data_IF_890954664555
#
_entry.id   IF_890954664555
#
_cell.length_a   1.000
_cell.length_b   1.000
_cell.length_c   1.000
_cell.angle_alpha   90.00
_cell.angle_beta   90.00
_cell.angle_gamma   90.00
#
_symmetry.space_group_name_H-M   'P 1'
#
loop_
_entity.id
_entity.type
_entity.pdbx_description
1 polymer ?
#
# COMPACT_ATOMS: atom_id res chain seq x y z
N UNK A 1 -11.38 -6.01 9.00
CA UNK A 1 -11.86 -6.86 8.40
C UNK A 1 -11.61 -6.97 6.76
N UNK A 2 -12.89 -6.52 5.68
CA UNK A 2 -12.44 -7.17 4.50
C UNK A 2 -11.08 -7.34 4.02
N UNK A 3 -10.32 -6.32 4.43
CA UNK A 3 -8.71 -5.97 3.52
C UNK A 3 -8.07 -6.30 4.88
N UNK A 4 -8.23 -6.71 5.87
CA UNK A 4 -7.12 -7.12 6.91
C UNK A 4 -6.49 -5.69 7.55
N UNK A 5 -6.85 -4.44 7.31
CA UNK A 5 -6.66 -3.32 7.80
C UNK A 5 -6.04 -2.92 9.12
N UNK A 6 -6.57 -4.09 10.15
CA UNK A 6 -6.34 -4.08 11.78
C UNK A 6 -4.67 -4.89 12.00
N UNK A 7 -4.26 -5.48 10.65
CA UNK A 7 -2.92 -6.10 10.81
C UNK A 7 -1.87 -5.43 10.36
N UNK A 8 -1.71 -4.20 9.70
CA UNK A 8 -1.59 -3.59 8.70
C UNK A 8 -0.18 -2.91 9.50
N UNK A 9 1.23 -3.36 8.80
CA UNK A 9 2.31 -2.82 9.30
C UNK A 9 2.47 -1.52 8.89
N UNK A 10 3.89 -0.95 9.35
CA UNK A 10 4.52 -0.29 9.08
C UNK A 10 5.39 -1.14 8.10
N UNK A 11 5.51 0.23 6.90
CA UNK A 11 6.73 -0.67 5.90
C UNK A 11 5.86 -1.68 5.19
N UNK A 12 4.89 -2.23 5.36
CA UNK A 12 4.39 -3.25 4.63
C UNK A 12 3.52 -2.28 3.23
N UNK A 13 3.82 -3.32 2.39
CA UNK A 13 3.70 -3.33 0.65
C UNK A 13 2.07 -3.08 0.35
N UNK A 14 1.20 -2.19 -0.42
CA UNK A 14 0.10 -2.23 -0.02
C UNK A 14 -0.19 -1.68 -1.30
N UNK A 15 -0.95 -2.53 -1.95
CA UNK A 15 -1.77 -1.81 -3.88
C UNK A 15 -3.25 -1.32 -3.50
N UNK A 16 -3.14 -0.41 -3.84
CA UNK A 16 -4.67 0.49 -4.02
C UNK A 16 -5.21 0.53 -4.91
N UNK A 17 -6.38 -0.13 -4.95
CA UNK A 17 -7.34 -0.84 -6.33
C UNK A 17 -8.09 1.01 -7.23
N UNK A 18 -8.01 0.66 -8.33
CA UNK A 18 -8.72 1.97 -8.81
C UNK A 18 -8.45 3.29 -8.63
N UNK A 19 -7.27 3.40 -8.23
CA UNK A 19 -6.35 4.51 -8.24
C UNK A 19 -4.91 4.65 -9.07
N UNK A 20 -4.96 6.47 -9.48
CA UNK A 20 -3.56 6.90 -10.29
C UNK A 20 -3.26 7.71 -9.91
N UNK A 21 -1.99 7.52 -9.25
CA UNK A 21 -1.12 8.48 -8.44
C UNK A 21 0.03 9.38 -9.49
N UNK A 22 0.19 9.01 -10.56
CA UNK A 22 0.64 9.36 -11.57
C UNK A 22 1.07 11.14 -11.86
N UNK A 23 0.10 11.77 -11.13
CA UNK A 23 0.61 12.94 -11.28
C UNK A 23 -0.21 13.83 -9.52
N UNK A 24 -1.04 12.94 -9.35
CA UNK A 24 -2.06 13.50 -8.22
C UNK A 24 -2.82 12.36 -7.81
N UNK A 25 -3.67 12.58 -6.76
CA UNK A 25 -3.97 11.33 -6.14
C UNK A 25 -5.63 11.06 -7.05
N UNK A 26 -6.07 10.51 -7.89
CA UNK A 26 -7.49 10.22 -8.61
C UNK A 26 -7.89 8.99 -8.51
N UNK A 27 -9.30 8.56 -8.71
CA UNK A 27 -9.70 7.75 -9.06
C UNK A 27 -10.37 7.18 -10.43
N UNK A 28 -9.58 6.01 -10.62
CA UNK A 28 -9.45 6.03 -11.86
C UNK A 28 -10.04 4.19 -12.11
N UNK A 29 -11.05 3.62 -12.84
CA UNK A 29 -11.12 2.35 -12.55
C UNK A 29 -10.44 1.41 -13.38
N UNK A 30 -9.63 0.49 -13.30
CA UNK A 30 -8.68 -0.12 -13.79
C UNK A 30 -7.14 0.25 -13.52
N UNK A 31 -7.09 1.41 -12.75
CA UNK A 31 -5.35 1.77 -12.43
C UNK A 31 -5.39 1.05 -11.09
N UNK A 32 -3.93 1.07 -11.06
CA UNK A 32 -3.37 0.11 -9.89
C UNK A 32 -2.35 0.87 -9.34
N UNK A 33 -1.97 1.46 -8.07
CA UNK A 33 -0.84 1.99 -7.19
C UNK A 33 -0.85 1.26 -5.96
N UNK A 34 1.23 1.03 -6.24
CA UNK A 34 1.45 0.20 -4.81
C UNK A 34 2.13 1.20 -3.98
N UNK A 35 2.18 1.55 -2.61
CA UNK A 35 2.88 2.39 -1.96
C UNK A 35 3.24 1.09 -0.96
N UNK A 36 4.12 2.29 0.20
CA UNK A 36 4.43 1.38 1.55
C UNK A 36 3.99 2.21 2.87
N UNK A 37 3.36 1.97 4.03
CA UNK A 37 2.56 2.14 5.06
C UNK A 37 3.78 2.72 5.69
N UNK A 38 3.61 4.13 5.96
CA UNK A 38 4.50 5.34 6.29
C UNK A 38 4.00 5.55 7.72
N UNK A 39 2.95 5.81 8.39
CA UNK A 39 2.52 6.17 9.93
C UNK A 39 1.50 5.40 10.09
N UNK A 40 1.27 5.52 11.66
CA UNK A 40 0.17 4.61 12.13
C UNK A 40 -1.02 5.08 11.60
N UNK A 41 -2.15 4.22 12.13
CA UNK A 41 -3.63 4.56 12.51
C UNK A 41 -3.52 6.49 12.87
N UNK A 42 -5.00 6.37 12.61
CA UNK A 42 -5.31 8.05 13.18
C UNK A 42 -7.00 8.07 13.75
N UNK A 43 -7.36 8.32 15.13
CA UNK A 43 -8.59 8.50 15.24
C UNK A 43 -9.78 9.91 14.69
N UNK A 44 -9.36 10.84 14.01
CA UNK A 44 -9.62 11.65 12.83
C UNK A 44 -10.35 10.96 11.90
N UNK A 45 -11.82 11.32 11.83
CA UNK A 45 -12.41 10.70 10.81
C UNK A 45 -11.87 11.16 9.13
N UNK A 46 -11.83 10.38 8.01
CA UNK A 46 -10.89 10.79 7.18
C UNK A 46 -9.55 10.31 6.53
N UNK A 47 -8.81 10.37 7.65
CA UNK A 47 -7.58 9.47 8.00
C UNK A 47 -7.38 8.17 8.40
N UNK A 48 -6.21 7.67 8.75
CA UNK A 48 -5.76 6.37 8.83
C UNK A 48 -3.96 6.19 8.25
N UNK A 49 -3.58 4.65 8.63
CA UNK A 49 -2.27 4.69 8.22
C UNK A 49 -1.72 5.50 6.66
N UNK A 50 -0.87 5.67 6.37
CA UNK A 50 -0.31 6.64 5.62
C UNK A 50 0.26 5.77 4.71
N UNK A 51 0.22 5.58 3.04
CA UNK A 51 0.88 5.25 2.21
C UNK A 51 1.72 5.95 1.54
N UNK A 52 3.07 6.10 1.23
CA UNK A 52 3.72 6.67 -0.02
C UNK A 52 4.04 5.98 -1.49
N UNK A 53 3.39 6.30 -2.32
CA UNK A 53 3.26 5.96 -3.68
C UNK A 53 4.62 5.33 -4.03
N UNK A 54 5.27 4.41 -4.68
CA UNK A 54 6.24 4.12 -5.28
C UNK A 54 5.91 3.84 -6.61
N UNK A 55 4.95 3.07 -7.04
CA UNK A 55 4.48 2.83 -8.11
C UNK A 55 3.06 3.26 -9.30
N UNK A 56 2.78 3.16 -9.72
CA UNK A 56 0.91 3.55 -10.54
C UNK A 56 1.20 2.69 -11.93
N UNK A 57 0.35 2.17 -12.11
CA UNK A 57 -0.31 1.90 -13.78
C UNK A 57 -1.68 2.44 -13.91
N UNK A 58 -1.54 3.24 -14.68
CA UNK A 58 -3.32 4.00 -14.98
C UNK A 58 -4.22 3.20 -15.90
N UNK A 59 -3.55 2.36 -16.60
CA UNK A 59 -4.39 0.99 -17.39
C UNK A 59 -4.15 -0.19 -16.83
N UNK A 60 -3.91 -0.81 -15.56
CA UNK A 60 -3.69 -2.19 -14.61
C UNK A 60 -2.54 -2.92 -15.21
N UNK A 61 -1.66 -2.52 -15.56
CA UNK A 61 -0.22 -3.53 -15.79
C UNK A 61 0.13 -4.01 -14.64
N UNK A 62 0.35 -3.32 -13.57
CA UNK A 62 1.05 -4.13 -12.10
C UNK A 62 0.00 -5.15 -11.47
N UNK A 63 0.09 -6.58 -11.49
CA UNK A 63 -1.02 -7.53 -11.27
C UNK A 63 -0.11 -7.69 -9.62
N UNK A 64 -0.74 -7.21 -8.29
CA UNK A 64 -0.40 -7.44 -7.43
C UNK A 64 -0.50 -8.47 -6.82
N UNK A 65 0.22 -9.30 -5.94
CA UNK A 65 0.22 -10.58 -5.41
C UNK A 65 0.45 -10.36 -3.90
N UNK A 66 -0.55 -11.22 -3.05
CA UNK A 66 -0.38 -11.20 -1.51
C UNK A 66 0.29 -11.94 -1.38
N UNK A 67 1.32 -11.96 0.00
CA UNK A 67 2.05 -12.39 0.39
C UNK A 67 2.68 -11.76 1.93
N UNK A 68 2.22 -12.63 2.82
CA UNK A 68 2.71 -12.48 4.26
C UNK A 68 3.61 -11.73 4.65
N UNK A 69 4.56 -11.32 4.07
CA UNK A 69 6.00 -11.28 4.35
C UNK A 69 6.44 -9.91 3.17
N UNK A 70 5.53 -9.24 2.97
CA UNK A 70 5.02 -7.90 1.57
C UNK A 70 6.05 -6.37 2.91
N UNK A 71 6.76 -6.82 3.33
CA UNK A 71 7.64 -5.71 4.36
C UNK A 71 8.89 -5.36 3.44
N UNK A 72 9.30 -3.98 3.70
CA UNK A 72 10.36 -3.15 2.94
C UNK A 72 11.60 -3.46 4.26
N UNK A 73 11.53 -3.97 5.71
CA UNK A 73 12.40 -4.66 6.46
C UNK A 73 12.80 -5.90 6.39
N UNK A 74 11.92 -6.68 5.78
CA UNK A 74 12.24 -8.32 5.22
C UNK A 74 13.00 -8.05 3.81
N UNK A 75 12.53 -7.32 2.73
CA UNK A 75 12.96 -7.10 1.62
C UNK A 75 14.42 -6.65 1.65
N UNK A 76 14.51 -5.32 2.23
CA UNK A 76 16.06 -4.92 2.90
C UNK A 76 17.01 -5.93 3.37
N UNK A 77 16.51 -7.09 3.84
CA UNK A 77 17.57 -7.92 5.00
C UNK A 77 17.49 -7.22 6.16
N UNK A 78 16.43 -5.96 6.86
CA UNK A 78 16.87 -5.17 8.23
C UNK A 78 16.61 -6.36 9.23
N UNK A 79 15.38 -6.68 9.28
CA UNK A 79 14.87 -7.76 10.21
C UNK A 79 14.38 -9.17 9.69
N UNK A 80 14.83 -10.24 10.63
CA UNK A 80 14.28 -11.29 10.45
C UNK A 80 13.03 -11.94 10.69
N UNK A 81 12.91 -10.94 11.52
CA UNK A 81 11.44 -11.24 13.04
C UNK A 81 10.16 -10.77 12.33
N UNK A 82 10.17 -10.73 10.98
CA UNK A 82 9.00 -10.23 9.97
C UNK A 82 8.74 -10.79 8.95
#
# INVERSE_FOLDING_TARGET
EKYGLEDLRLGDLVAIQNADHSYGRIYREGAISVGIVVHSDCVTSGHGPGVTTLFTSSNGKIIPKIAPDANIAKLLELRDDI
#
